data_IF_025937140568
#
_entry.id   IF_025937140568
#
_cell.length_a   1.000
_cell.length_b   1.000
_cell.length_c   1.000
_cell.angle_alpha   90.00
_cell.angle_beta   90.00
_cell.angle_gamma   90.00
#
_symmetry.space_group_name_H-M   'P 1'
#
loop_
_entity.id
_entity.type
_entity.pdbx_description
1 polymer ?
#
# COMPACT_ATOMS: atom_id res chain seq x y z
N UNK A 1 6.53 -16.87 -25.26
CA UNK A 1 5.44 -15.84 -24.88
C UNK A 1 4.79 -16.03 -23.57
N UNK A 2 5.45 -16.77 -22.08
CA UNK A 2 4.44 -16.69 -21.29
C UNK A 2 3.03 -16.33 -21.17
N UNK A 3 1.90 -16.92 -21.25
CA UNK A 3 0.59 -16.26 -21.55
C UNK A 3 -0.18 -15.31 -20.25
N UNK A 4 -0.06 -14.48 -20.51
CA UNK A 4 -1.11 -13.44 -19.61
C UNK A 4 -1.17 -13.72 -18.96
N UNK A 5 -1.61 -13.62 -17.13
CA UNK A 5 -2.05 -13.74 -16.05
C UNK A 5 -4.04 -13.50 -16.51
N UNK A 6 -4.74 -14.57 -16.15
CA UNK A 6 -5.78 -14.10 -16.58
C UNK A 6 -6.45 -12.90 -16.00
N UNK A 7 -7.51 -12.16 -16.70
CA UNK A 7 -8.11 -11.03 -15.97
C UNK A 7 -8.72 -10.91 -14.86
N UNK A 8 -9.03 -10.03 -14.23
CA UNK A 8 -8.84 -9.89 -12.92
C UNK A 8 -10.70 -10.21 -12.57
N UNK A 9 -11.43 -10.10 -12.85
CA UNK A 9 -12.53 -10.77 -13.41
C UNK A 9 -13.10 -12.24 -13.87
N UNK A 10 -12.07 -13.02 -14.37
CA UNK A 10 -12.47 -14.12 -14.97
C UNK A 10 -10.94 -15.29 -14.12
N UNK A 11 -11.61 -15.37 -13.02
CA UNK A 11 -10.69 -16.43 -12.07
C UNK A 11 -11.48 -17.41 -11.09
N UNK A 12 -10.78 -18.45 -10.82
CA UNK A 12 -11.45 -19.25 -9.98
C UNK A 12 -10.97 -18.73 -8.78
N UNK A 13 -11.93 -19.21 -7.43
CA UNK A 13 -12.26 -18.89 -6.26
C UNK A 13 -13.44 -18.26 -5.64
N UNK A 14 -13.15 -17.62 -4.38
CA UNK A 14 -14.24 -16.72 -3.61
C UNK A 14 -14.25 -15.71 -3.33
N UNK A 15 -14.68 -14.81 -3.08
CA UNK A 15 -14.91 -13.36 -2.96
C UNK A 15 -15.91 -13.26 -1.42
N UNK A 16 -15.52 -12.42 -0.45
CA UNK A 16 -16.39 -12.49 0.58
C UNK A 16 -17.23 -10.82 -0.10
N UNK A 17 -18.40 -11.03 -0.17
CA UNK A 17 -19.37 -9.86 -0.29
C UNK A 17 -20.26 -9.54 0.75
N UNK A 18 -20.63 -8.38 1.37
CA UNK A 18 -21.91 -8.45 2.51
C UNK A 18 -21.97 -9.41 2.96
N UNK A 19 -21.48 -9.84 3.48
CA UNK A 19 -21.54 -11.51 4.53
C UNK A 19 -21.31 -12.62 3.97
N UNK A 20 -21.40 -12.53 3.18
CA UNK A 20 -21.35 -14.01 2.01
C UNK A 20 -20.03 -14.52 1.48
N UNK A 21 -19.92 -15.18 1.23
CA UNK A 21 -18.98 -15.79 0.39
C UNK A 21 -19.61 -16.10 -1.02
N UNK A 22 -18.95 -15.74 -2.46
CA UNK A 22 -19.70 -15.61 -3.59
C UNK A 22 -18.58 -16.00 -4.26
N UNK A 23 -19.09 -17.21 -5.90
CA UNK A 23 -18.23 -16.88 -6.77
C UNK A 23 -17.40 -16.23 -7.23
N UNK A 24 -16.09 -16.44 -7.65
CA UNK A 24 -15.21 -14.97 -7.99
C UNK A 24 -16.00 -14.05 -9.04
N UNK A 25 -16.45 -14.64 -9.91
CA UNK A 25 -17.41 -14.57 -11.40
C UNK A 25 -18.48 -13.34 -11.11
N UNK A 26 -18.91 -14.15 -9.98
CA UNK A 26 -20.37 -13.88 -9.23
C UNK A 26 -20.13 -12.22 -8.78
N UNK A 27 -18.73 -12.18 -8.52
CA UNK A 27 -18.20 -10.68 -7.49
C UNK A 27 -19.50 -9.30 -7.95
N UNK A 28 -20.42 -8.63 -8.63
CA UNK A 28 -20.59 -7.82 -9.63
C UNK A 28 -21.29 -6.56 -8.72
N UNK A 29 -21.55 -5.82 -9.35
CA UNK A 29 -22.17 -4.40 -8.50
C UNK A 29 -23.11 -4.01 -9.94
N UNK A 30 -24.26 -2.69 -9.34
CA UNK A 30 -24.46 -2.41 -10.43
C UNK A 30 -23.79 -1.10 -10.92
N UNK A 31 -24.10 -0.98 -11.91
CA UNK A 31 -23.34 0.41 -12.61
C UNK A 31 -23.52 1.79 -12.08
N UNK A 32 -24.82 2.32 -11.70
CA UNK A 32 -25.06 3.32 -10.89
C UNK A 32 -24.67 2.71 -9.57
N UNK A 33 -23.71 2.49 -8.85
CA UNK A 33 -23.15 2.58 -7.24
C UNK A 33 -22.40 3.91 -7.53
N UNK A 34 -22.75 4.60 -6.37
CA UNK A 34 -22.24 5.98 -6.05
C UNK A 34 -20.66 6.05 -6.21
N UNK A 35 -20.11 5.29 -5.73
CA UNK A 35 -18.23 5.23 -5.63
C UNK A 35 -18.16 5.32 -6.89
N UNK A 36 -18.74 4.62 -7.94
CA UNK A 36 -18.24 4.60 -9.29
C UNK A 36 -18.17 6.08 -10.10
N UNK A 37 -19.21 6.66 -9.78
CA UNK A 37 -19.37 8.03 -10.15
C UNK A 37 -18.71 8.97 -9.49
N UNK A 38 -18.28 8.90 -8.58
CA UNK A 38 -17.78 10.11 -7.26
C UNK A 38 -16.83 9.43 -6.65
N UNK A 39 -16.32 8.75 -6.86
CA UNK A 39 -14.78 7.99 -5.74
C UNK A 39 -14.89 7.77 -4.67
N UNK A 40 -16.08 8.49 -3.79
CA UNK A 40 -16.05 7.84 -2.42
C UNK A 40 -16.17 6.69 -2.35
N UNK A 41 -15.31 5.80 -1.45
CA UNK A 41 -15.00 4.43 -1.19
C UNK A 41 -13.80 4.66 -0.38
N UNK A 42 -13.39 3.47 0.35
CA UNK A 42 -11.74 3.47 1.20
C UNK A 42 -11.82 2.01 0.43
N UNK A 43 -9.97 1.72 1.07
CA UNK A 43 -9.96 0.50 0.36
C UNK A 43 -8.40 0.01 1.58
N UNK A 44 -8.20 -1.58 1.79
CA UNK A 44 -6.98 -1.67 2.15
C UNK A 44 -6.26 -2.63 1.10
N UNK A 45 -4.99 -2.45 1.36
CA UNK A 45 -3.62 -3.63 0.55
C UNK A 45 -3.18 -4.43 1.91
N UNK A 46 -3.36 -5.56 2.33
CA UNK A 46 -3.35 -6.18 3.22
C UNK A 46 -2.51 -7.70 2.33
N UNK A 47 -1.27 -8.52 3.35
CA UNK A 47 -0.51 -9.01 2.75
C UNK A 47 -0.49 -10.66 3.33
N UNK A 48 -0.99 -11.53 3.14
CA UNK A 48 -0.83 -13.31 3.76
C UNK A 48 0.78 -13.58 2.99
N UNK A 49 1.65 -14.15 4.04
CA UNK A 49 2.70 -14.20 3.89
C UNK A 49 2.69 -16.09 3.93
N UNK A 50 3.24 -17.25 3.72
CA UNK A 50 3.62 -18.36 4.22
C UNK A 50 5.40 -18.35 5.02
N UNK A 51 4.80 -18.09 6.03
CA UNK A 51 5.39 -18.05 7.35
C UNK A 51 5.86 -19.51 7.32
N UNK A 52 7.26 -19.98 7.93
CA UNK A 52 7.34 -21.18 8.89
C UNK A 52 6.37 -21.89 9.73
N UNK A 53 5.65 -21.06 10.15
CA UNK A 53 4.43 -21.36 10.99
C UNK A 53 2.83 -21.83 9.80
N UNK A 54 3.11 -21.95 9.02
CA UNK A 54 2.07 -22.01 8.46
C UNK A 54 1.69 -20.45 7.36
N UNK A 55 0.43 -20.43 6.94
CA UNK A 55 0.11 -19.00 6.15
C UNK A 55 -0.77 -17.80 7.42
N UNK A 56 -0.07 -17.18 7.09
CA UNK A 56 -0.52 -15.66 7.96
C UNK A 56 -0.74 -14.43 7.67
N UNK A 57 -1.58 -13.64 8.06
CA UNK A 57 -1.50 -12.28 7.64
C UNK A 57 -1.00 -11.29 8.23
N UNK A 58 -0.15 -10.03 7.56
CA UNK A 58 0.53 -9.44 8.33
C UNK A 58 -0.32 -8.32 8.85
N UNK A 59 0.09 -8.10 10.28
CA UNK A 59 -0.31 -6.74 10.78
C UNK A 59 -2.26 -6.27 10.07
N UNK A 60 -2.83 -7.56 10.36
CA UNK A 60 -4.33 -7.37 10.51
C UNK A 60 -4.84 -6.73 10.90
N UNK A 61 -4.64 -6.54 12.74
CA UNK A 61 -5.84 -5.40 12.97
C UNK A 61 -5.35 -4.16 12.45
N UNK A 62 -4.13 -4.02 12.37
CA UNK A 62 -4.24 -2.19 11.66
C UNK A 62 -4.46 -1.86 10.70
N UNK A 63 -4.39 -2.86 9.90
CA UNK A 63 -4.85 -2.79 8.72
C UNK A 63 -6.63 -2.35 8.47
N UNK A 64 -6.81 -3.27 9.52
CA UNK A 64 -8.33 -3.03 9.36
C UNK A 64 -8.64 -2.11 9.88
N UNK A 65 -7.96 -1.27 11.22
CA UNK A 65 -8.22 -0.10 12.28
C UNK A 65 -7.97 0.99 11.09
N UNK A 66 -6.95 0.92 10.09
CA UNK A 66 -7.09 2.12 9.15
C UNK A 66 -7.96 2.28 7.61
N UNK A 67 -8.70 0.92 7.34
CA UNK A 67 -9.75 0.93 6.92
C UNK A 67 -11.44 1.62 7.23
N UNK A 68 -11.22 1.26 8.99
CA UNK A 68 -12.08 1.86 9.59
C UNK A 68 -11.85 3.47 9.73
N UNK A 69 -10.88 3.63 10.06
CA UNK A 69 -10.38 5.30 10.31
C UNK A 69 -10.74 5.91 8.81
N UNK A 70 -10.54 5.21 7.78
CA UNK A 70 -10.29 5.85 6.25
C UNK A 70 -11.82 6.11 5.81
N UNK A 71 -13.07 5.06 6.62
CA UNK A 71 -14.28 4.78 6.28
C UNK A 71 -15.28 6.07 6.83
N UNK A 72 -14.23 6.15 8.22
CA UNK A 72 -14.61 7.23 9.01
C UNK A 72 -14.89 8.94 8.67
N UNK A 73 -13.35 8.80 8.06
CA UNK A 73 -12.92 10.49 7.68
C UNK A 73 -14.10 10.22 6.27
N UNK A 74 -14.33 9.68 5.77
CA UNK A 74 -15.12 9.54 4.40
C UNK A 74 -16.96 9.80 4.29
N UNK A 75 -16.99 9.66 6.05
CA UNK A 75 -18.28 9.90 6.79
C UNK A 75 -18.78 8.20 6.28
N UNK A 76 -17.93 7.00 6.09
CA UNK A 76 -18.68 6.20 5.58
C UNK A 76 -19.07 4.99 7.10
N UNK A 77 -20.15 4.45 7.31
CA UNK A 77 -20.45 3.60 8.66
C UNK A 77 -20.24 1.97 7.30
N UNK A 78 -19.34 1.56 7.77
CA UNK A 78 -18.94 0.03 7.37
C UNK A 78 -20.41 -0.69 8.37
N UNK A 79 -20.93 -1.74 8.05
CA UNK A 79 -21.96 -2.29 8.51
C UNK A 79 -21.75 -3.27 9.68
N UNK A 80 -20.02 -3.96 9.34
CA UNK A 80 -19.44 -4.75 10.05
C UNK A 80 -18.79 -4.21 10.99
N UNK A 81 -18.31 -5.02 12.40
CA UNK A 81 -17.48 -4.92 13.20
C UNK A 81 -15.94 -5.28 12.78
N UNK A 82 -14.82 -4.65 13.39
CA UNK A 82 -13.58 -4.61 13.16
C UNK A 82 -13.27 -6.45 12.68
N UNK A 83 -13.44 -7.01 14.07
CA UNK A 83 -13.79 -8.69 14.23
C UNK A 83 -14.25 -9.60 12.83
N UNK A 84 -15.46 -9.00 12.48
CA UNK A 84 -16.01 -9.64 11.24
C UNK A 84 -15.06 -9.30 10.05
N UNK A 85 -14.78 -8.34 10.14
CA UNK A 85 -13.74 -8.20 8.58
C UNK A 85 -12.34 -8.37 8.82
N UNK A 86 -12.01 -9.09 9.86
CA UNK A 86 -10.80 -10.02 10.11
C UNK A 86 -10.95 -11.28 9.35
N UNK A 87 -12.21 -11.89 10.22
CA UNK A 87 -12.41 -13.00 9.86
C UNK A 87 -12.49 -13.24 8.52
N UNK A 88 -13.59 -12.15 7.74
CA UNK A 88 -13.47 -11.93 6.65
C UNK A 88 -12.04 -12.11 5.70
N UNK A 89 -11.29 -11.20 5.73
CA UNK A 89 -10.30 -11.93 5.56
C UNK A 89 -8.87 -12.61 5.65
N UNK A 90 -9.49 -13.47 6.77
CA UNK A 90 -9.06 -14.59 7.12
C UNK A 90 -9.61 -15.90 6.19
N UNK A 91 -10.94 -15.92 6.18
CA UNK A 91 -11.66 -17.14 5.13
C UNK A 91 -11.26 -16.71 4.06
N UNK A 92 -11.36 -15.49 3.52
CA UNK A 92 -11.03 -15.62 1.76
C UNK A 92 -9.88 -15.68 1.79
N UNK A 93 -8.67 -15.66 2.57
CA UNK A 93 -7.25 -16.42 2.24
C UNK A 93 -7.38 -17.99 2.31
N UNK A 94 -8.13 -18.42 3.03
CA UNK A 94 -8.00 -20.09 3.82
C UNK A 94 -9.35 -20.82 2.64
N UNK A 95 -10.09 -20.05 2.35
CA UNK A 95 -11.06 -21.00 0.97
C UNK A 95 -10.56 -20.81 -0.41
N UNK A 96 -10.02 -19.73 -0.40
CA UNK A 96 -8.89 -19.42 -1.43
C UNK A 96 -7.67 -20.63 -1.89
N UNK A 97 -7.27 -21.11 -0.99
CA UNK A 97 -5.97 -21.89 -0.30
C UNK A 97 -4.59 -21.17 -0.49
N UNK A 98 -4.51 -19.86 -0.39
CA UNK A 98 -3.33 -19.11 -0.50
C UNK A 98 -2.75 -19.24 0.39
N UNK A 99 -1.74 -19.86 0.30
CA UNK A 99 -0.16 -19.92 0.94
C UNK A 99 0.35 -18.52 1.08
N UNK A 100 0.47 -17.59 0.51
CA UNK A 100 1.13 -16.25 0.47
C UNK A 100 -0.41 -15.78 -0.63
N UNK A 101 -0.20 -14.43 -0.67
CA UNK A 101 -1.37 -13.60 -1.61
C UNK A 101 -1.20 -12.04 -1.19
N UNK A 102 -2.21 -11.47 -1.81
CA UNK A 102 -2.79 -10.08 -1.61
C UNK A 102 -4.16 -9.91 -0.90
N UNK A 103 -4.35 -9.39 -0.38
CA UNK A 103 -5.91 -9.45 0.34
C UNK A 103 -6.36 -7.81 0.03
N UNK A 104 -7.31 -7.64 -0.42
CA UNK A 104 -8.23 -6.25 -1.05
C UNK A 104 -9.09 -6.30 -0.23
N UNK A 105 -9.45 -5.25 1.40
CA UNK A 105 -10.78 -5.28 1.28
C UNK A 105 -11.36 -4.18 0.75
N UNK A 106 -12.44 -3.51 0.27
CA UNK A 106 -12.87 -2.25 -0.12
C UNK A 106 -14.38 -1.83 0.40
N UNK A 107 -14.46 -1.14 0.55
CA UNK A 107 -16.02 -0.16 1.10
C UNK A 107 -16.45 0.46 0.22
N UNK A 108 -17.72 0.75 -0.26
CA UNK A 108 -18.14 1.46 -1.15
C UNK A 108 -19.67 1.64 -0.95
N UNK A 109 -20.09 3.43 -1.52
CA UNK A 109 -21.53 3.54 -1.54
C UNK A 109 -22.38 2.59 -2.70
N UNK A 110 -23.17 2.24 -2.28
CA UNK A 110 -24.23 1.58 -3.17
C UNK A 110 -24.81 2.28 -4.11
N UNK A 111 -26.21 2.10 -4.86
CA UNK A 111 -26.72 2.76 -6.41
C UNK A 111 -28.40 2.93 -5.85
N UNK A 112 -28.42 3.05 -4.32
CA UNK A 112 -29.99 3.69 -3.84
C UNK A 112 -30.30 4.66 -4.74
N UNK A 113 -29.22 5.81 -4.63
CA UNK A 113 -29.25 7.56 -5.05
C UNK A 113 -28.38 7.71 -5.64
N UNK A 114 -28.71 8.47 -6.91
CA UNK A 114 -27.20 9.17 -7.60
C UNK A 114 -27.39 10.87 -7.18
N UNK A 115 -26.14 11.18 -7.37
CA UNK A 115 -25.90 12.80 -6.75
C UNK A 115 -24.93 13.11 -5.42
N UNK A 116 -24.30 14.30 -5.67
CA UNK A 116 -23.34 14.69 -4.83
C UNK A 116 -23.34 13.69 -3.13
N UNK A 117 -24.71 14.08 -2.73
CA UNK A 117 -24.64 13.61 -1.26
C UNK A 117 -25.16 12.24 -1.56
N UNK A 118 -24.42 11.65 -0.37
CA UNK A 118 -24.41 10.02 -0.53
C UNK A 118 -25.42 9.29 0.24
N UNK A 119 -26.27 10.37 1.12
CA UNK A 119 -27.52 10.11 2.08
C UNK A 119 -28.48 9.44 1.61
N UNK A 120 -28.60 8.35 2.40
CA UNK A 120 -29.93 7.29 1.87
C UNK A 120 -29.63 5.93 1.08
N UNK A 121 -28.57 6.15 0.80
CA UNK A 121 -27.63 5.01 -0.32
C UNK A 121 -26.45 3.99 1.20
N UNK A 122 -26.80 2.54 1.18
CA UNK A 122 -26.16 1.44 1.74
C UNK A 122 -24.81 1.73 1.39
N UNK A 123 -23.71 1.61 2.54
CA UNK A 123 -22.46 0.78 2.39
C UNK A 123 -22.18 -0.58 2.36
N UNK A 124 -21.70 -1.07 1.26
CA UNK A 124 -21.44 -2.37 0.97
C UNK A 124 -19.90 -2.68 1.84
N UNK A 125 -19.21 -3.85 1.61
CA UNK A 125 -17.55 -4.44 2.08
C UNK A 125 -17.50 -5.23 1.19
N UNK A 126 -16.40 -5.57 0.62
CA UNK A 126 -16.05 -7.07 0.14
C UNK A 126 -14.73 -7.11 0.92
N UNK A 127 -14.38 -8.43 0.60
CA UNK A 127 -12.80 -8.80 0.44
C UNK A 127 -12.07 -9.71 -0.71
N UNK A 128 -11.77 -9.55 -1.43
CA UNK A 128 -10.91 -10.51 -2.29
C UNK A 128 -9.21 -11.01 -2.13
N UNK A 129 -8.90 -12.27 -2.00
CA UNK A 129 -7.96 -12.34 -2.14
C UNK A 129 -7.20 -13.14 -3.45
N UNK A 130 -5.95 -13.15 -4.13
CA UNK A 130 -5.08 -13.46 -4.60
C UNK A 130 -3.84 -13.63 -4.70
N UNK A 131 -3.49 -14.69 -5.51
CA UNK A 131 -2.03 -14.41 -5.70
C UNK A 131 -1.13 -13.80 -6.52
N UNK A 132 -0.31 -12.77 -5.64
CA UNK A 132 0.40 -11.52 -6.17
C UNK A 132 1.89 -12.16 -6.00
N UNK A 133 2.86 -11.55 -7.24
CA UNK A 133 4.30 -11.39 -6.67
C UNK A 133 4.60 -10.11 -6.38
N UNK A 134 6.29 -9.83 -6.21
CA UNK A 134 6.87 -8.53 -5.92
C UNK A 134 6.09 -7.70 -7.34
N UNK A 135 5.83 -6.75 -6.85
CA UNK A 135 4.97 -5.37 -7.44
C UNK A 135 5.95 -4.71 -8.40
N UNK A 136 7.50 -4.78 -7.70
CA UNK A 136 8.15 -3.78 -8.73
C UNK A 136 8.92 -5.01 -9.41
N UNK A 137 8.84 -6.67 -9.42
CA UNK A 137 9.80 -7.24 -9.90
C UNK A 137 11.26 -7.36 -8.68
N UNK A 138 11.51 -8.81 -9.23
CA UNK A 138 12.54 -9.35 -8.13
C UNK A 138 13.66 -8.51 -8.49
N UNK A 139 13.63 -8.17 -9.54
CA UNK A 139 15.24 -7.51 -10.00
C UNK A 139 15.09 -5.72 -9.38
N UNK A 140 13.97 -4.95 -9.30
CA UNK A 140 13.73 -4.38 -8.38
C UNK A 140 14.16 -4.19 -7.30
N UNK A 141 13.50 -5.19 -6.72
CA UNK A 141 13.72 -6.09 -5.05
C UNK A 141 15.37 -5.80 -4.83
N UNK A 142 16.02 -6.45 -5.86
CA UNK A 142 17.64 -6.68 -5.64
C UNK A 142 18.60 -5.75 -5.98
N UNK A 143 18.14 -4.78 -7.14
CA UNK A 143 19.10 -3.50 -7.68
C UNK A 143 18.23 -2.29 -7.05
N UNK A 144 17.02 -2.41 -6.96
CA UNK A 144 16.50 -0.84 -6.67
C UNK A 144 16.32 -0.24 -8.15
N UNK A 145 14.80 0.20 -7.89
CA UNK A 145 14.09 0.52 -9.06
C UNK A 145 14.57 2.28 -9.83
N UNK A 146 14.64 2.46 -10.95
CA UNK A 146 14.57 3.99 -11.25
C UNK A 146 13.25 4.72 -11.16
N UNK A 147 13.08 6.09 -10.33
CA UNK A 147 12.02 6.75 -10.32
C UNK A 147 11.89 8.48 -10.52
N UNK A 148 11.14 8.84 -11.10
CA UNK A 148 10.93 10.07 -11.58
C UNK A 148 10.35 10.92 -10.76
N UNK A 149 10.70 12.39 -10.51
CA UNK A 149 9.72 13.03 -9.66
C UNK A 149 8.81 13.41 -10.78
N UNK A 150 7.04 13.45 -10.68
CA UNK A 150 6.07 13.52 -11.72
C UNK A 150 6.26 15.18 -11.04
N UNK A 151 5.43 15.36 -13.01
CA UNK A 151 5.03 16.99 -12.95
C UNK A 151 3.54 17.19 -11.95
N UNK A 152 2.83 16.10 -11.44
CA UNK A 152 1.45 16.38 -10.58
C UNK A 152 2.05 16.28 -9.03
N UNK A 153 1.39 17.45 -8.52
CA UNK A 153 1.74 17.72 -7.09
C UNK A 153 0.52 16.62 -6.50
N UNK A 154 1.09 16.11 -5.33
CA UNK A 154 0.53 15.29 -4.51
C UNK A 154 -0.89 16.40 -3.72
N UNK A 155 -1.70 16.12 -3.80
CA UNK A 155 -3.23 16.43 -3.43
C UNK A 155 -2.79 17.14 -1.43
N UNK A 156 -3.06 18.52 -1.62
CA UNK A 156 -3.14 19.46 -0.15
C UNK A 156 -4.02 18.40 0.35
N UNK A 157 -3.60 18.61 1.43
CA UNK A 157 -4.21 17.91 3.31
C UNK A 157 -5.72 18.32 3.15
N UNK A 158 -5.95 19.36 2.73
CA UNK A 158 -7.41 20.05 3.21
C UNK A 158 -8.25 20.09 1.77
N UNK A 159 -7.76 18.94 0.64
CA UNK A 159 -8.29 18.75 -0.59
C UNK A 159 -9.19 17.54 -0.25
N UNK A 160 -8.47 16.59 -0.58
CA UNK A 160 -9.41 15.03 -0.03
C UNK A 160 -8.79 14.06 1.17
N UNK A 161 -8.52 14.76 1.96
CA UNK A 161 -8.02 14.24 3.17
C UNK A 161 -7.14 12.62 2.89
N UNK A 162 -5.82 13.11 3.09
CA UNK A 162 -4.86 12.45 2.79
C UNK A 162 -4.59 11.25 3.99
N UNK A 163 -5.04 10.87 4.85
CA UNK A 163 -5.06 9.76 6.13
C UNK A 163 -5.75 9.04 5.33
N UNK A 164 -7.32 9.36 4.73
CA UNK A 164 -7.89 8.75 4.33
C UNK A 164 -7.42 7.56 3.02
N UNK A 165 -6.92 6.00 3.17
CA UNK A 165 -6.65 5.43 1.56
C UNK A 165 -7.97 5.10 1.25
N UNK A 166 -8.46 6.65 0.42
CA UNK A 166 -9.50 6.77 -0.08
C UNK A 166 -9.48 6.35 -1.64
N UNK A 167 -10.26 5.77 -2.53
CA UNK A 167 -10.28 5.49 -3.98
C UNK A 167 -10.08 6.62 -4.70
N UNK A 168 -10.51 7.89 -4.29
CA UNK A 168 -10.91 9.02 -4.95
C UNK A 168 -9.16 9.63 -5.57
N UNK A 169 -8.86 9.15 -3.91
CA UNK A 169 -6.76 9.91 -4.19
C UNK A 169 -6.16 9.43 -4.90
N UNK A 170 -6.23 7.95 -5.33
CA UNK A 170 -5.49 7.29 -6.21
C UNK A 170 -5.51 7.45 -7.91
N UNK A 171 -6.53 8.28 -8.13
CA UNK A 171 -6.42 9.10 -9.46
C UNK A 171 -5.26 9.84 -9.57
N UNK A 172 -4.13 10.42 -8.60
CA UNK A 172 -3.80 11.72 -8.64
C UNK A 172 -2.32 10.40 -8.61
N UNK A 173 -2.58 9.38 -7.69
CA UNK A 173 -1.41 8.41 -8.15
C UNK A 173 -1.22 7.61 -9.29
N UNK A 174 -2.18 7.13 -10.04
CA UNK A 174 -2.16 6.54 -11.51
C UNK A 174 -1.55 7.87 -12.29
N UNK A 175 -2.27 8.94 -12.41
CA UNK A 175 -1.16 10.04 -13.60
C UNK A 175 0.24 10.02 -13.41
N UNK A 176 0.23 10.06 -12.21
CA UNK A 176 2.05 10.48 -11.51
C UNK A 176 2.51 8.60 -12.05
N UNK A 177 2.03 7.73 -11.72
CA UNK A 177 2.52 6.37 -12.13
C UNK A 177 2.70 6.34 -13.80
N UNK A 178 1.68 6.52 -14.50
CA UNK A 178 1.43 7.02 -16.00
C UNK A 178 2.31 7.65 -16.79
N UNK A 179 2.31 8.46 -15.93
CA UNK A 179 3.47 9.85 -16.99
C UNK A 179 5.11 8.75 -16.76
N UNK A 180 5.47 8.48 -15.18
CA UNK A 180 6.90 7.78 -14.84
C UNK A 180 6.75 6.83 -15.54
N UNK A 181 6.06 6.00 -16.23
CA UNK A 181 5.93 4.70 -16.73
C UNK A 181 6.43 5.43 -18.42
N UNK A 182 5.58 6.32 -18.93
CA UNK A 182 5.75 6.79 -20.22
C UNK A 182 7.00 7.20 -20.53
N UNK A 183 7.66 7.76 -19.79
CA UNK A 183 9.26 8.26 -19.49
C UNK A 183 9.82 7.18 -19.03
N UNK A 184 9.47 6.04 -19.20
CA UNK A 184 10.21 4.63 -19.18
C UNK A 184 11.50 4.84 -17.92
N UNK A 185 10.80 4.96 -16.38
CA UNK A 185 10.96 4.47 -15.41
C UNK A 185 9.57 3.36 -14.76
N UNK A 186 10.78 3.41 -13.44
CA UNK A 186 9.66 2.17 -12.72
C UNK A 186 8.16 2.65 -11.97
N UNK A 187 8.84 4.14 -11.35
CA UNK A 187 7.40 4.61 -10.14
C UNK A 187 7.70 5.80 -9.93
N UNK A 188 6.75 6.52 -9.79
CA UNK A 188 6.80 8.06 -9.40
C UNK A 188 7.13 8.67 -7.78
N UNK A 189 7.83 9.67 -7.86
CA UNK A 189 8.08 10.32 -6.51
C UNK A 189 7.30 11.68 -6.78
N UNK A 190 5.97 12.16 -5.43
CA UNK A 190 5.49 12.93 -5.82
C UNK A 190 5.79 14.29 -4.66
N UNK A 191 6.02 15.42 -4.96
CA UNK A 191 6.02 16.45 -4.48
C UNK A 191 4.50 17.08 -3.63
N UNK A 192 4.53 17.61 -2.79
CA UNK A 192 3.74 18.38 -1.75
C UNK A 192 3.46 19.76 -2.72
N UNK A 193 2.55 21.02 -2.44
CA UNK A 193 1.99 21.70 -3.25
C UNK A 193 3.18 22.61 -2.59
N UNK A 194 3.79 22.50 -1.54
CA UNK A 194 4.91 23.77 -1.55
C UNK A 194 6.45 23.47 -1.67
N UNK A 195 6.04 22.40 -2.91
CA UNK A 195 7.50 21.66 -3.42
C UNK A 195 8.47 20.45 -2.77
N UNK A 196 7.69 20.48 -1.48
CA UNK A 196 8.65 18.91 -0.90
C UNK A 196 8.26 18.01 -1.40
N UNK A 197 8.86 16.49 -0.87
CA UNK A 197 8.88 15.25 -1.07
C UNK A 197 7.81 15.02 -0.11
N UNK A 198 6.49 14.08 -0.90
CA UNK A 198 5.64 13.78 -0.16
C UNK A 198 6.04 12.25 -0.03
N UNK A 199 5.48 11.49 -1.14
CA UNK A 199 5.65 9.84 -1.26
C UNK A 199 5.65 9.45 -3.31
N UNK A 200 5.88 7.98 -3.13
CA UNK A 200 5.61 7.91 -4.26
C UNK A 200 4.21 7.99 -4.40
N UNK A 201 3.74 6.78 -5.86
CA UNK A 201 2.35 6.82 -6.14
C UNK A 201 1.80 5.68 -5.08
N UNK A 202 2.03 4.90 -4.76
CA UNK A 202 1.78 3.77 -3.68
C UNK A 202 2.66 3.41 -2.24
N UNK A 203 3.53 4.24 -1.67
CA UNK A 203 4.64 4.11 -1.15
C UNK A 203 5.08 5.34 -0.47
N UNK A 204 5.48 5.07 0.80
CA UNK A 204 6.74 6.36 1.53
C UNK A 204 7.82 5.89 1.29
N UNK A 205 8.91 7.07 1.25
CA UNK A 205 9.40 7.23 1.09
C UNK A 205 10.66 7.29 1.95
N UNK A 206 12.15 6.92 1.76
CA UNK A 206 13.07 6.96 3.02
C UNK A 206 14.01 6.96 2.30
N UNK A 207 15.40 8.16 2.99
CA UNK A 207 16.50 8.43 2.14
C UNK A 207 17.70 7.95 3.44
N UNK A 208 18.65 7.94 2.95
CA UNK A 208 19.84 7.60 4.24
C UNK A 208 21.33 8.70 3.83
N UNK A 209 21.20 9.56 5.07
CA UNK A 209 22.32 10.01 4.74
C UNK A 209 23.37 10.20 5.82
N UNK A 210 24.01 9.75 5.64
CA UNK A 210 25.74 10.02 7.04
C UNK A 210 25.18 8.34 8.22
N UNK A 211 24.55 7.67 7.76
CA UNK A 211 24.10 6.67 8.60
C UNK A 211 22.56 6.78 9.45
N UNK A 212 22.17 8.11 8.94
CA UNK A 212 20.74 8.42 9.63
C UNK A 212 19.67 8.41 9.09
N UNK A 213 18.85 7.65 8.68
CA UNK A 213 17.07 7.56 8.11
C UNK A 213 16.30 8.84 8.20
N UNK A 214 15.83 9.71 7.07
CA UNK A 214 15.07 10.63 6.97
C UNK A 214 13.78 10.20 6.33
N UNK A 215 12.25 10.67 6.23
CA UNK A 215 11.55 10.16 6.03
C UNK A 215 10.50 11.62 6.19
N UNK A 216 9.58 11.91 4.64
CA UNK A 216 8.87 12.61 4.43
C UNK A 216 7.44 12.58 6.49
N UNK A 217 7.98 13.90 7.33
CA UNK A 217 6.68 13.86 7.89
C UNK A 217 5.22 13.80 7.32
N UNK A 218 4.25 13.72 8.42
CA UNK A 218 3.07 13.24 7.50
C UNK A 218 2.39 14.79 6.96
N UNK A 219 2.63 15.68 7.27
CA UNK A 219 2.29 17.08 7.13
C UNK A 219 2.20 17.29 5.39
N UNK A 220 3.53 16.52 4.94
CA UNK A 220 3.64 16.43 3.69
C UNK A 220 2.77 16.07 2.67
N UNK A 221 1.73 15.32 3.12
CA UNK A 221 0.69 14.92 2.41
C UNK A 221 0.73 13.14 2.37
N UNK A 222 1.79 12.67 2.98
CA UNK A 222 1.76 11.46 2.93
C UNK A 222 0.67 10.38 4.04
N UNK A 223 0.11 8.97 3.32
CA UNK A 223 -0.48 8.30 3.97
C UNK A 223 0.65 7.79 5.28
N UNK A 224 -0.15 7.57 6.59
CA UNK A 224 0.26 6.93 7.18
C UNK A 224 0.66 5.31 6.86
N UNK A 225 1.81 4.54 6.43
CA UNK A 225 2.10 3.74 6.22
C UNK A 225 2.20 2.53 7.53
N UNK A 226 1.53 0.94 7.07
CA UNK A 226 2.02 0.32 8.07
C UNK A 226 3.53 -0.36 7.75
N UNK A 227 3.84 -0.41 6.26
CA UNK A 227 4.98 -0.88 6.23
C UNK A 227 5.84 0.02 6.29
N UNK A 228 5.67 1.64 6.30
CA UNK A 228 6.21 2.72 7.11
C UNK A 228 6.29 2.59 8.54
N UNK A 229 5.69 2.41 9.48
CA UNK A 229 5.82 1.67 10.94
C UNK A 229 6.60 0.79 11.15
N UNK A 230 6.14 -0.04 10.34
CA UNK A 230 7.28 -1.62 10.64
C UNK A 230 8.80 -1.14 10.40
N UNK A 231 9.24 -0.45 9.37
CA UNK A 231 10.75 -0.17 9.68
C UNK A 231 10.95 0.63 10.49
N UNK A 232 10.23 1.73 11.14
CA UNK A 232 10.72 2.22 12.42
C UNK A 232 10.89 1.25 13.42
N UNK A 233 10.41 0.12 13.92
CA UNK A 233 10.20 -0.89 14.72
C UNK A 233 12.09 -1.73 14.06
N UNK A 234 11.91 -1.97 12.85
CA UNK A 234 13.26 -2.52 12.91
C UNK A 234 14.69 -1.55 13.07
N UNK A 235 14.41 -0.18 12.36
CA UNK A 235 15.60 0.96 12.36
C UNK A 235 15.81 1.02 14.52
N UNK A 236 14.86 0.97 15.07
CA UNK A 236 15.05 1.13 16.57
C UNK A 236 16.12 -0.48 17.15
N UNK A 237 15.30 -1.53 16.62
CA UNK A 237 15.80 -2.65 16.58
C UNK A 237 17.22 -2.81 16.63
N UNK A 238 17.91 -2.05 15.40
CA UNK A 238 19.16 -1.92 14.88
C UNK A 238 19.73 -1.15 15.15
N UNK A 239 19.12 -0.13 16.52
CA UNK A 239 19.87 1.39 16.97
C UNK A 239 20.46 2.23 15.96
N UNK A 240 19.05 2.26 15.03
CA UNK A 240 19.39 3.25 13.81
C UNK A 240 18.21 4.61 14.11
N UNK A 241 19.17 5.68 13.75
CA UNK A 241 18.13 6.84 14.21
C UNK A 241 17.37 7.03 13.00
N UNK A 242 15.98 7.71 12.98
CA UNK A 242 14.82 7.61 12.27
C UNK A 242 14.00 8.96 12.47
N UNK A 243 14.58 10.35 11.71
CA UNK A 243 13.93 11.47 11.21
C UNK A 243 13.12 12.00 10.51
N UNK A 244 12.12 12.21 11.46
CA UNK A 244 10.85 12.85 10.35
C UNK A 244 11.17 14.82 10.42
N UNK A 245 11.44 14.60 8.78
CA UNK A 245 11.68 16.11 8.52
C UNK A 245 10.62 16.69 6.92
N UNK A 246 10.48 17.62 6.91
CA UNK A 246 10.31 17.89 5.04
C UNK A 246 11.80 17.65 4.58
N UNK A 247 11.59 16.93 3.18
CA UNK A 247 12.45 16.71 2.67
C UNK A 247 12.58 17.63 1.35
N UNK A 248 13.99 17.81 0.19
CA UNK A 248 13.98 18.62 -0.35
C UNK A 248 14.10 17.30 -1.60
N UNK A 249 13.68 17.37 -2.84
CA UNK A 249 14.07 17.03 -3.97
C UNK A 249 15.40 16.90 -4.02
N UNK A 250 16.62 17.75 -3.80
CA UNK A 250 18.05 17.76 -3.98
C UNK A 250 18.50 17.01 -2.72
N UNK A 251 18.12 17.02 -1.99
CA UNK A 251 18.06 15.71 -0.34
C UNK A 251 18.06 14.20 -1.39
N UNK A 252 17.42 13.96 -1.67
CA UNK A 252 17.06 12.67 -2.56
C UNK A 252 18.79 12.41 -3.55
N UNK A 253 18.94 13.62 -4.46
CA UNK A 253 19.71 13.12 -5.31
C UNK A 253 21.12 13.46 -4.58
N UNK A 254 21.04 13.69 -3.33
CA UNK A 254 22.72 13.47 -2.69
C UNK A 254 22.84 12.56 -1.57
N UNK A 255 21.63 11.94 -1.26
CA UNK A 255 21.21 10.19 -0.78
C UNK A 255 22.58 9.36 -0.62
N UNK A 256 22.64 8.73 0.61
CA UNK A 256 23.81 7.78 0.35
C UNK A 256 22.29 6.90 0.05
N UNK A 257 21.51 6.24 0.61
CA UNK A 257 20.51 5.32 -0.13
C UNK A 257 19.09 5.77 -0.21
N UNK A 258 18.45 5.42 -0.86
CA UNK A 258 17.08 5.34 -0.63
C UNK A 258 16.19 4.16 -1.01
N UNK A 259 14.85 4.33 -0.73
CA UNK A 259 14.09 3.05 -0.70
C UNK A 259 12.49 3.37 -0.18
N UNK A 260 11.29 2.69 -1.05
CA UNK A 260 10.39 3.01 -1.08
C UNK A 260 9.94 1.48 0.14
N UNK A 261 8.41 2.29 0.78
CA UNK A 261 7.90 1.10 1.86
C UNK A 261 6.55 1.18 1.32
N UNK A 262 5.68 0.12 1.04
CA UNK A 262 4.33 -0.31 1.05
C UNK A 262 4.12 -1.96 0.96
N UNK A 263 2.53 -2.32 1.43
CA UNK A 263 2.13 -3.44 1.19
C UNK A 263 2.60 -4.39 -0.15
N UNK A 264 2.21 -3.49 -0.93
CA UNK A 264 2.72 -4.32 -2.50
C UNK A 264 4.25 -4.16 -2.83
N UNK A 265 4.78 -2.88 -2.35
CA UNK A 265 5.96 -2.40 -2.64
C UNK A 265 7.27 -3.20 -1.68
N UNK A 266 6.45 -3.77 -0.23
CA UNK A 266 7.43 -4.27 0.94
C UNK A 266 8.44 -3.17 0.50
N UNK A 267 9.76 -3.42 1.24
CA UNK A 267 11.11 -2.71 0.93
C UNK A 267 11.26 -2.75 -0.19
N UNK A 268 11.16 -1.80 -0.93
CA UNK A 268 12.27 -1.49 -2.28
C UNK A 268 13.23 -0.58 -2.31
N UNK A 269 14.25 -0.85 -2.97
CA UNK A 269 15.58 0.10 -2.84
C UNK A 269 14.98 1.04 -4.47
N UNK A 270 15.82 2.45 -4.06
CA UNK A 270 15.74 3.02 -5.35
C UNK A 270 17.23 3.56 -5.48
N UNK A 271 17.59 3.03 -6.81
CA UNK A 271 19.08 3.48 -7.27
C UNK A 271 19.11 4.46 -8.04
N UNK A 272 17.81 5.46 -8.77
CA UNK A 272 18.20 6.62 -9.75
C UNK A 272 16.33 7.35 -9.51
N UNK A 273 16.90 8.76 -9.32
CA UNK A 273 15.82 9.39 -9.15
C UNK A 273 15.84 10.84 -10.22
N UNK A 274 14.81 10.91 -11.45
CA UNK A 274 15.41 11.96 -12.08
C UNK A 274 16.39 11.90 -13.49
N UNK A 275 17.23 9.92 -13.78
CA UNK A 275 18.95 10.38 -14.35
C UNK A 275 19.93 10.34 -13.57
N UNK A 276 19.89 10.62 -11.92
CA UNK A 276 20.74 10.66 -10.95
C UNK A 276 20.79 9.94 -10.39
N UNK A 277 21.87 9.25 -10.34
CA UNK A 277 21.81 7.95 -9.49
C UNK A 277 22.54 8.03 -7.77
N UNK A 278 21.15 7.28 -7.01
CA UNK A 278 21.81 7.60 -5.55
C UNK A 278 22.74 6.62 -5.33
N UNK A 279 23.58 7.61 -4.26
CA UNK A 279 24.75 6.88 -3.30
C UNK A 279 25.37 5.46 -4.72
N UNK A 280 25.42 4.79 -4.47
CA UNK A 280 26.29 3.47 -5.45
C UNK A 280 25.47 3.25 -7.10
N UNK A 281 24.24 3.81 -6.85
CA UNK A 281 23.48 3.54 -8.00
C UNK A 281 23.09 1.68 -8.23
N UNK A 282 22.76 1.46 -6.83
CA UNK A 282 22.48 -0.14 -6.40
C UNK A 282 22.00 0.22 -4.80
N UNK A 283 21.44 -0.73 -4.84
CA UNK A 283 21.23 -0.83 -3.20
C UNK A 283 21.50 -0.99 -2.00
N UNK A 284 21.67 -0.10 -1.36
CA UNK A 284 22.73 0.18 -0.20
C UNK A 284 22.74 -0.70 0.87
N UNK A 285 23.70 -1.20 1.77
CA UNK A 285 23.94 -1.54 2.72
C UNK A 285 22.69 -1.52 3.72
N UNK A 286 22.50 -0.22 4.30
CA UNK A 286 21.56 -0.06 5.49
C UNK A 286 20.15 -0.91 4.60
N UNK A 287 20.13 0.01 3.26
CA UNK A 287 18.35 -0.66 3.05
C UNK A 287 18.54 -2.48 3.22
N UNK A 288 19.30 -3.10 2.47
CA UNK A 288 19.93 -4.35 2.37
C UNK A 288 19.39 -4.97 4.22
N UNK A 289 19.76 -4.66 5.03
CA UNK A 289 19.84 -4.94 6.18
C UNK A 289 17.54 -4.92 6.56
N UNK A 290 17.99 -3.41 6.84
CA UNK A 290 16.36 -3.51 7.04
C UNK A 290 15.02 -3.76 5.81
N UNK A 291 15.48 -4.36 4.42
CA UNK A 291 14.80 -5.68 4.14
C UNK A 291 14.72 -6.88 4.47
N UNK A 292 16.01 -7.29 4.29
CA UNK A 292 16.31 -8.83 5.00
C UNK A 292 15.46 -9.16 6.58
N UNK A 293 15.55 -7.89 7.75
CA UNK A 293 14.83 -7.71 8.92
C UNK A 293 13.53 -7.51 8.53
N UNK A 294 12.89 -7.11 7.49
CA UNK A 294 11.61 -6.95 7.26
C UNK A 294 10.82 -8.72 6.93
N UNK A 295 11.74 -9.09 5.84
CA UNK A 295 11.42 -10.89 5.03
C UNK A 295 11.34 -11.51 6.27
N UNK A 296 12.30 -11.49 7.22
CA UNK A 296 12.43 -12.06 8.12
C UNK A 296 11.15 -12.09 9.81
N UNK A 297 10.72 -10.85 9.96
CA UNK A 297 9.22 -11.12 10.34
C UNK A 297 8.37 -10.95 9.56
N UNK A 298 8.18 -10.87 8.19
CA UNK A 298 7.38 -11.37 7.71
C UNK A 298 7.47 -12.77 7.31
N UNK A 299 8.14 -13.23 7.30
CA UNK A 299 8.17 -14.85 7.40
C UNK A 299 8.40 -15.72 8.35
N UNK A 300 7.85 -15.28 9.63
CA UNK A 300 7.84 -15.69 10.89
C UNK A 300 8.79 -15.91 11.76
N UNK A 301 10.15 -15.95 10.85
CA UNK A 301 11.39 -16.05 11.81
C UNK A 301 11.85 -15.07 12.99
N UNK A 302 11.50 -14.39 13.06
CA UNK A 302 11.56 -13.31 14.32
C UNK A 302 10.56 -13.60 15.31
N UNK A 303 10.69 -13.89 16.23
CA UNK A 303 9.60 -14.33 17.55
C UNK A 303 9.15 -13.07 17.91
N UNK A 304 10.33 -11.89 18.32
CA UNK A 304 9.23 -10.61 18.72
C UNK A 304 8.51 -10.18 18.13
N UNK A 305 8.49 -10.31 16.84
CA UNK A 305 6.80 -9.58 16.04
C UNK A 305 5.85 -11.01 15.84
N UNK A 306 5.86 -12.07 16.31
CA UNK A 306 4.81 -12.99 15.68
C UNK A 306 3.70 -12.72 16.59
N UNK A 307 3.08 -10.88 17.20
CA UNK A 307 2.17 -10.96 17.02
C UNK A 307 1.65 -9.87 15.92
N UNK A 308 2.37 -9.64 14.98
CA UNK A 308 1.81 -9.10 13.81
C UNK A 308 1.46 -10.06 12.65
N UNK A 309 1.55 -11.39 12.83
CA UNK A 309 1.62 -12.51 12.58
C UNK A 309 0.44 -13.54 12.72
N UNK A 310 -1.30 -13.02 12.03
CA UNK A 310 -2.59 -13.06 12.24
C UNK A 310 -2.50 -14.70 11.54
N UNK A 311 -2.51 -16.14 11.86
CA UNK A 311 -2.78 -17.01 11.31
C UNK A 311 -4.17 -16.83 10.56
N UNK A 312 -4.13 -17.68 9.46
CA UNK A 312 -5.09 -18.01 8.63
C UNK A 312 -5.86 -19.12 8.75
#
# INVERSE_FOLDING_TARGET
MSALPPPMHDRDGKIWMDGNLVEWRDAKIHVLSHTLHYGCGAFEGVRAYETVHGTAIFRLQEHTERLFNSAKILRMKIPYTPEQVNDAQRLVVRENKLKSGYVRPLTWIGSQKLGVSPKGNQIHLMVAAWTWGAYLGDDGMKRGIRVKTSSYTRHHVNITMTQAKAVSNYTNSILANMEALDDGYDEALLLDASGFVSEGAGENLFIIKGGVIYTPDLSAGALNGITRNTVFHIAKDMGLEIVQKRITRDEVYIADEAFFTGTAAEVTPIRELDRVEIGAGSRGPITEKIQSAFFDIVNGRNPKYAHWLTPV
#
